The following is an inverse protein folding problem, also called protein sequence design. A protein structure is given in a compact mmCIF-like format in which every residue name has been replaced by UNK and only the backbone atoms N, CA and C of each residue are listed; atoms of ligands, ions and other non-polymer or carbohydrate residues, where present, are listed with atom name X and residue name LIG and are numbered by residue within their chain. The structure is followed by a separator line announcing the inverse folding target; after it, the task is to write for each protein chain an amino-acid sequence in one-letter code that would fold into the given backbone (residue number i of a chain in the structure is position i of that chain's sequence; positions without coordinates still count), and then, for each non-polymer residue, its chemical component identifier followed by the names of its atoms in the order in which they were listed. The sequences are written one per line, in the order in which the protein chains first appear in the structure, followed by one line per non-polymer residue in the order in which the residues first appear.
data_IF_785269578917
#
_entry.id   IF_785269578917
#
_cell.length_a   1.000
_cell.length_b   1.000
_cell.length_c   1.000
_cell.angle_alpha   90.00
_cell.angle_beta   90.00
_cell.angle_gamma   90.00
#
_symmetry.space_group_name_H-M   'P 1'
#
loop_
_entity.id
_entity.type
_entity.pdbx_description
1 polymer ?
#
# COMPACT_ATOMS: atom_id res chain seq x y z
N UNK A 1 -42.68 -4.79 -17.21
CA UNK A 1 -41.31 -5.05 -17.98
C UNK A 1 -40.25 -5.53 -17.15
N UNK A 2 -40.58 -6.96 -17.22
CA UNK A 2 -39.34 -7.69 -16.87
C UNK A 2 -37.82 -7.57 -16.94
N UNK A 3 -36.83 -7.45 -15.81
CA UNK A 3 -35.89 -7.35 -16.19
C UNK A 3 -35.17 -8.47 -17.11
N UNK A 4 -34.75 -8.47 -18.50
CA UNK A 4 -34.44 -9.47 -18.89
C UNK A 4 -33.23 -10.28 -18.29
N UNK A 5 -32.30 -10.11 -17.27
CA UNK A 5 -31.53 -10.72 -16.65
C UNK A 5 -32.56 -11.86 -15.52
N UNK A 6 -33.45 -11.46 -15.69
CA UNK A 6 -34.38 -12.28 -14.58
C UNK A 6 -34.84 -13.51 -15.16
N UNK A 7 -35.28 -13.69 -16.28
CA UNK A 7 -35.83 -14.57 -16.78
C UNK A 7 -34.53 -15.61 -17.46
N UNK A 8 -33.44 -15.29 -18.17
CA UNK A 8 -31.83 -16.20 -17.82
C UNK A 8 -32.08 -16.80 -16.77
N UNK A 9 -32.07 -15.82 -15.75
CA UNK A 9 -31.27 -16.86 -14.32
C UNK A 9 -32.43 -17.55 -13.77
N UNK A 10 -33.66 -17.29 -13.94
CA UNK A 10 -34.01 -18.38 -13.68
C UNK A 10 -34.61 -19.46 -14.79
N UNK A 11 -34.55 -19.35 -15.75
CA UNK A 11 -34.03 -20.58 -16.98
C UNK A 11 -32.58 -21.21 -16.32
N UNK A 12 -31.36 -20.49 -16.03
CA UNK A 12 -30.03 -21.27 -15.49
C UNK A 12 -30.51 -22.40 -14.41
N UNK A 13 -31.49 -21.70 -13.61
CA UNK A 13 -31.63 -22.30 -12.13
C UNK A 13 -32.76 -23.52 -12.25
N UNK A 14 -33.54 -23.48 -13.11
CA UNK A 14 -34.38 -24.38 -14.05
C UNK A 14 -33.86 -25.41 -14.72
N UNK A 15 -32.31 -24.95 -15.76
CA UNK A 15 -31.75 -26.14 -16.22
C UNK A 15 -31.18 -26.92 -15.51
N UNK A 16 -31.66 -28.92 -15.47
CA UNK A 16 -31.28 -30.12 -15.36
C UNK A 16 -29.57 -30.35 -15.44
N UNK A 17 -28.86 -29.28 -16.41
CA UNK A 17 -27.19 -29.15 -16.73
C UNK A 17 -26.73 -29.37 -15.90
N UNK A 18 -25.59 -30.34 -15.06
CA UNK A 18 -24.84 -30.24 -14.48
C UNK A 18 -24.28 -30.40 -15.10
N UNK A 19 -23.25 -28.98 -14.31
CA UNK A 19 -22.28 -28.82 -14.84
C UNK A 19 -20.69 -29.85 -15.17
N UNK A 20 -20.14 -29.92 -16.11
CA UNK A 20 -18.74 -30.68 -16.28
C UNK A 20 -18.12 -30.94 -15.10
N UNK A 21 -17.98 -31.90 -14.52
CA UNK A 21 -16.94 -32.26 -13.50
C UNK A 21 -15.57 -31.44 -12.92
N UNK A 22 -14.50 -31.07 -14.35
CA UNK A 22 -13.76 -30.35 -14.10
C UNK A 22 -14.02 -29.20 -14.17
N UNK A 23 -14.81 -28.43 -14.81
CA UNK A 23 -15.34 -26.81 -14.28
C UNK A 23 -15.86 -26.82 -12.78
N UNK A 24 -16.67 -28.11 -12.21
CA UNK A 24 -16.92 -28.09 -10.58
C UNK A 24 -15.59 -27.69 -9.94
N UNK A 25 -14.77 -28.43 -10.75
CA UNK A 25 -13.25 -28.89 -9.50
C UNK A 25 -12.41 -27.80 -9.63
N UNK A 26 -13.00 -27.25 -10.52
CA UNK A 26 -11.58 -26.04 -11.10
C UNK A 26 -12.09 -24.67 -9.86
N UNK A 27 -13.45 -24.17 -9.45
CA UNK A 27 -14.67 -23.48 -9.24
C UNK A 27 -14.24 -23.32 -8.04
N UNK A 28 -14.23 -24.80 -7.09
CA UNK A 28 -14.53 -25.21 -6.02
C UNK A 28 -12.51 -25.30 -5.71
N UNK A 29 -11.80 -25.67 -6.23
CA UNK A 29 -10.53 -24.70 -5.97
C UNK A 29 -10.07 -24.19 -6.15
N UNK A 30 -10.66 -22.78 -6.81
CA UNK A 30 -10.53 -21.56 -6.35
C UNK A 30 -11.11 -21.04 -5.36
N UNK A 31 -12.44 -21.24 -4.73
CA UNK A 31 -12.83 -21.10 -3.99
C UNK A 31 -12.55 -21.15 -2.82
N UNK A 32 -12.10 -22.38 -2.64
CA UNK A 32 -10.72 -23.42 -1.20
C UNK A 32 -9.70 -22.27 -1.06
N UNK A 33 -8.87 -21.90 -2.59
CA UNK A 33 -7.53 -21.17 -2.14
C UNK A 33 -7.57 -19.86 -2.06
N UNK A 34 -9.22 -19.48 -1.96
CA UNK A 34 -9.61 -18.08 -1.66
C UNK A 34 -10.33 -17.98 -0.33
N UNK A 35 -10.56 -18.97 0.13
CA UNK A 35 -11.07 -19.22 1.44
C UNK A 35 -9.75 -19.55 2.77
N UNK A 36 -8.99 -20.36 2.30
CA UNK A 36 -7.42 -20.19 3.09
C UNK A 36 -6.95 -19.02 2.91
N UNK A 37 -7.30 -17.65 2.79
CA UNK A 37 -6.60 -16.52 3.06
C UNK A 37 -6.50 -16.64 4.31
N UNK A 38 -5.20 -16.43 4.58
CA UNK A 38 -4.73 -16.23 6.69
C UNK A 38 -4.35 -14.93 6.41
N UNK A 39 -5.16 -13.87 6.83
CA UNK A 39 -4.73 -12.23 7.18
C UNK A 39 -3.43 -11.64 7.33
N UNK A 40 -2.86 -12.41 8.27
CA UNK A 40 -1.38 -12.25 8.81
C UNK A 40 -0.93 -12.61 7.80
N UNK A 41 -0.54 -13.03 6.76
CA UNK A 41 0.26 -13.60 6.01
C UNK A 41 0.31 -12.63 4.58
N UNK A 42 -0.77 -12.00 4.20
CA UNK A 42 -0.88 -10.67 3.56
C UNK A 42 -0.49 -9.72 4.15
N UNK A 43 -0.77 -9.33 5.06
CA UNK A 43 -0.01 -8.24 5.88
C UNK A 43 1.43 -8.21 6.15
N UNK A 44 1.95 -9.59 6.18
CA UNK A 44 3.46 -10.20 6.36
C UNK A 44 3.87 -10.06 5.58
N UNK A 45 3.47 -10.25 3.79
CA UNK A 45 4.11 -9.83 2.80
C UNK A 45 4.35 -8.35 2.57
N UNK A 46 3.01 -7.74 2.45
CA UNK A 46 2.60 -6.16 2.67
C UNK A 46 3.75 -5.35 3.53
N UNK A 47 4.19 -5.81 4.88
CA UNK A 47 5.05 -5.44 5.40
C UNK A 47 6.41 -5.72 5.33
N UNK A 48 6.79 -6.83 4.46
CA UNK A 48 8.17 -7.19 3.76
C UNK A 48 8.58 -6.36 3.00
N UNK A 49 7.30 -5.68 2.11
CA UNK A 49 7.42 -5.04 0.68
C UNK A 49 7.94 -3.35 1.21
N UNK A 50 7.34 -2.97 2.66
CA UNK A 50 7.70 -2.07 3.44
C UNK A 50 8.83 -1.85 3.52
N UNK A 51 8.97 -2.90 4.20
CA UNK A 51 11.03 -2.84 4.96
C UNK A 51 11.50 -3.05 3.46
N UNK A 52 11.82 -3.52 2.38
CA UNK A 52 12.50 -3.61 1.38
C UNK A 52 12.87 -2.47 0.51
N UNK A 53 11.15 -1.62 0.39
CA UNK A 53 11.12 -0.01 0.23
C UNK A 53 11.80 0.84 0.91
N UNK A 54 11.91 0.37 2.29
CA UNK A 54 12.76 1.29 3.26
C UNK A 54 13.73 1.33 3.43
N UNK A 55 14.63 0.24 3.02
CA UNK A 55 16.08 0.12 2.29
C UNK A 55 16.44 0.22 1.39
N UNK A 56 15.59 0.50 -0.01
CA UNK A 56 15.97 1.17 -1.12
C UNK A 56 16.17 2.77 -0.69
N UNK A 57 14.89 2.96 -0.08
CA UNK A 57 14.80 4.71 -0.28
C UNK A 57 15.76 5.21 0.79
N UNK A 58 16.20 4.42 1.85
CA UNK A 58 17.77 4.95 2.61
C UNK A 58 19.31 4.96 1.65
N UNK A 59 19.09 4.32 0.52
CA UNK A 59 20.09 4.21 -0.38
C UNK A 59 20.26 5.99 -1.36
N UNK A 60 19.00 6.68 -1.32
CA UNK A 60 18.74 7.68 -1.75
C UNK A 60 18.46 8.84 -1.05
N UNK A 61 17.92 8.65 0.41
CA UNK A 61 18.09 9.43 1.28
C UNK A 61 18.59 8.91 2.57
N UNK A 62 19.70 9.18 2.99
CA UNK A 62 20.31 8.75 4.18
C UNK A 62 19.88 9.60 5.67
N UNK A 63 18.69 9.26 5.66
CA UNK A 63 17.84 10.14 7.14
C UNK A 63 18.21 9.45 8.35
N UNK A 64 19.30 7.96 8.49
CA UNK A 64 19.88 7.80 9.60
C UNK A 64 21.32 7.73 9.44
N UNK A 65 21.88 8.15 8.53
CA UNK A 65 23.07 8.08 8.13
C UNK A 65 23.87 7.13 7.18
N UNK A 66 22.83 6.37 6.98
CA UNK A 66 22.98 4.99 5.69
C UNK A 66 22.98 5.16 4.19
N UNK A 67 24.04 5.77 3.91
CA UNK A 67 23.94 6.00 2.60
C UNK A 67 25.29 6.35 2.14
N UNK A 68 25.77 6.33 0.50
CA UNK A 68 26.49 6.92 -0.22
C UNK A 68 26.24 9.06 -0.04
N UNK A 69 27.21 9.48 -0.44
CA UNK A 69 27.36 10.78 -0.72
C UNK A 69 26.86 10.92 -2.18
N UNK A 70 25.72 11.89 -2.74
CA UNK A 70 25.28 12.12 -3.93
C UNK A 70 24.92 13.02 -3.97
N UNK A 71 24.50 13.61 -5.34
CA UNK A 71 24.19 15.20 -5.84
C UNK A 71 22.79 15.60 -4.99
N UNK A 72 21.65 14.33 -5.35
CA UNK A 72 20.76 14.13 -4.44
C UNK A 72 20.79 14.05 -2.75
N UNK A 73 22.13 13.22 -2.33
CA UNK A 73 21.94 14.02 -0.84
C UNK A 73 22.02 15.24 -0.57
N UNK A 74 22.79 15.70 -1.37
CA UNK A 74 23.31 17.45 -0.69
C UNK A 74 22.04 18.54 -1.23
N UNK A 75 21.22 17.98 -2.08
CA UNK A 75 20.14 18.40 -2.34
C UNK A 75 18.89 18.62 -0.95
N UNK A 76 18.77 17.15 -1.07
CA UNK A 76 18.01 16.59 -0.02
C UNK A 76 18.25 17.46 1.80
N UNK A 77 19.75 17.56 1.97
CA UNK A 77 20.23 18.29 3.26
C UNK A 77 20.08 19.20 3.14
N UNK A 78 20.36 20.09 2.34
CA UNK A 78 20.12 21.85 1.77
C UNK A 78 18.70 21.91 2.16
N UNK A 79 17.95 21.34 1.26
CA UNK A 79 16.47 21.17 1.41
C UNK A 79 15.74 21.34 3.00
N UNK A 80 16.50 20.15 3.92
CA UNK A 80 16.29 20.02 5.32
C UNK A 80 16.74 20.55 6.38
N UNK A 81 18.11 21.34 5.67
CA UNK A 81 18.65 22.50 6.71
C UNK A 81 17.32 24.06 6.93
N UNK A 82 16.81 24.34 5.84
CA UNK A 82 15.76 25.56 5.49
C UNK A 82 14.27 24.85 5.26
N UNK A 83 14.28 24.27 5.56
CA UNK A 83 12.92 23.46 5.43
C UNK A 83 12.44 21.78 5.84
N UNK A 84 12.73 22.03 6.90
CA UNK A 84 12.37 20.32 7.63
C UNK A 84 11.61 19.84 7.34
N UNK A 85 10.03 20.86 7.57
CA UNK A 85 8.67 20.42 7.23
C UNK A 85 8.59 19.98 5.71
N UNK A 86 9.50 19.96 4.96
CA UNK A 86 9.43 20.30 3.61
C UNK A 86 9.91 18.91 3.06
N UNK A 87 11.02 18.58 4.08
CA UNK A 87 11.72 17.37 3.66
C UNK A 87 11.02 16.10 4.20
N UNK A 88 10.25 16.42 5.27
CA UNK A 88 9.32 15.20 5.65
C UNK A 88 8.02 15.23 4.60
N UNK A 89 7.45 16.01 4.18
CA UNK A 89 6.63 15.71 2.98
C UNK A 89 7.21 15.32 2.04
N UNK A 90 8.34 15.27 1.61
CA UNK A 90 9.16 14.58 0.25
C UNK A 90 9.53 13.40 0.49
N UNK A 91 10.45 13.00 1.64
CA UNK A 91 10.89 12.07 1.66
C UNK A 91 9.76 10.56 2.25
N UNK A 92 8.26 10.95 2.91
CA UNK A 92 7.43 10.48 3.15
C UNK A 92 7.00 9.86 2.32
N UNK A 93 6.41 11.22 1.55
CA UNK A 93 5.87 10.54 -0.07
C UNK A 93 6.33 9.93 -1.11
N UNK A 94 8.10 10.19 -1.43
CA UNK A 94 8.56 9.25 -1.94
C UNK A 94 8.38 7.66 -1.36
N UNK A 95 8.74 7.67 -0.22
CA UNK A 95 8.39 6.34 0.68
C UNK A 95 7.45 5.79 0.51
N UNK A 96 6.02 5.75 0.68
CA UNK A 96 5.12 5.59 0.94
C UNK A 96 4.56 5.04 -1.02
N UNK A 97 4.91 6.19 -1.37
CA UNK A 97 4.96 6.48 -3.29
C UNK A 97 5.32 5.07 -3.39
N UNK A 98 6.75 4.69 -3.05
CA UNK A 98 7.27 3.30 -4.18
C UNK A 98 7.46 2.20 -3.36
N UNK A 99 7.00 2.28 -1.70
CA UNK A 99 6.47 1.48 -0.99
C UNK A 99 5.20 0.81 -1.40
N UNK A 100 3.77 1.42 -1.82
CA UNK A 100 2.77 1.42 -1.94
C UNK A 100 2.45 0.42 -3.44
N UNK A 101 3.06 1.39 -4.37
CA UNK A 101 3.35 1.32 -5.80
C UNK A 101 4.09 -0.70 -5.99
N UNK A 102 5.23 -0.80 -4.76
CA UNK A 102 5.66 -2.37 -5.37
C UNK A 102 5.03 -3.07 -4.51
N UNK A 103 3.79 -3.15 -3.68
CA UNK A 103 3.03 -3.69 -2.98
C UNK A 103 1.73 -3.99 -3.63
N UNK A 104 1.32 -2.98 -4.92
CA UNK A 104 0.80 -3.19 -5.65
C UNK A 104 0.92 -4.72 -6.70
N UNK A 105 2.06 -4.31 -7.42
CA UNK A 105 3.00 -5.10 -8.29
C UNK A 105 3.41 -6.16 -7.58
N UNK A 106 3.76 -6.57 -6.54
CA UNK A 106 4.10 -7.84 -6.05
C UNK A 106 2.64 -8.63 -5.00
N UNK A 107 1.82 -7.83 -5.12
CA UNK A 107 1.09 -8.59 -4.43
C UNK A 107 -0.46 -9.06 -5.29
N UNK A 108 -0.48 -10.86 -4.93
CA UNK A 108 -2.11 -10.80 -5.90
C UNK A 108 -3.34 -10.00 -5.57
N UNK A 109 -4.01 -10.05 -6.60
CA UNK A 109 -5.21 -9.37 -6.27
C UNK A 109 -6.50 -9.67 -5.44
N UNK A 110 -6.09 -10.80 -5.15
CA UNK A 110 -7.25 -11.22 -4.02
C UNK A 110 -6.31 -10.83 -2.55
N UNK A 111 -5.45 -11.07 -2.81
CA UNK A 111 -4.13 -9.86 -1.33
C UNK A 111 -4.16 -8.68 -1.20
N UNK A 112 -4.38 -8.07 -1.99
CA UNK A 112 -5.40 -6.68 -2.13
C UNK A 112 -6.20 -6.40 -1.64
N UNK A 113 -7.38 -7.19 -1.83
CA UNK A 113 -8.85 -7.25 -1.59
C UNK A 113 -8.91 -7.27 0.22
N UNK A 114 -8.23 -8.60 0.61
CA UNK A 114 -7.84 -8.26 1.86
C UNK A 114 -7.15 -6.95 3.01
N UNK A 115 -5.90 -7.07 2.36
CA UNK A 115 -6.04 -5.39 2.45
C UNK A 115 -6.54 -4.20 2.45
N UNK A 116 -7.40 -4.18 1.17
CA UNK A 116 -8.65 -3.09 0.97
C UNK A 116 -9.79 -3.36 2.22
N UNK A 117 -10.18 -4.29 2.83
CA UNK A 117 -11.66 -4.67 3.38
C UNK A 117 -10.65 -3.95 4.90
N UNK A 118 -9.85 -4.03 5.32
CA UNK A 118 -9.45 -3.30 6.46
C UNK A 118 -8.33 -1.93 6.03
N UNK A 119 -8.92 -1.63 4.88
CA UNK A 119 -7.74 -0.36 4.03
C UNK A 119 -7.51 0.88 5.24
N UNK A 120 -7.90 1.53 5.87
CA UNK A 120 -8.16 2.75 6.25
C UNK A 120 -7.55 2.21 7.60
N UNK A 121 -7.81 1.43 8.08
CA UNK A 121 -7.39 0.61 9.57
C UNK A 121 -5.70 0.41 9.81
N UNK A 122 -5.66 -0.28 8.29
CA UNK A 122 -4.16 -1.15 8.25
C UNK A 122 -3.28 0.01 7.58
N UNK A 123 -3.99 1.42 7.03
CA UNK A 123 -2.91 2.13 6.73
C UNK A 123 -2.58 3.08 7.77
N UNK A 124 -3.98 3.19 8.60
CA UNK A 124 -3.43 4.20 9.70
C UNK A 124 -2.41 3.42 11.10
N UNK A 125 -2.28 1.95 11.02
CA UNK A 125 -1.51 1.48 11.77
C UNK A 125 0.00 1.82 10.68
N UNK A 126 0.39 0.68 10.24
CA UNK A 126 1.25 0.94 8.97
C UNK A 126 1.98 2.13 9.32
N UNK A 127 1.29 3.66 8.91
CA UNK A 127 1.50 5.02 8.94
C UNK A 127 2.22 5.09 10.14
N UNK A 128 1.75 4.94 11.30
CA UNK A 128 2.09 5.02 12.79
C UNK A 128 3.35 3.84 12.94
N UNK A 129 3.00 3.28 12.65
CA UNK A 129 4.01 2.06 13.06
C UNK A 129 5.80 2.06 12.72
N UNK A 130 5.57 2.94 11.52
CA UNK A 130 6.68 3.32 10.55
C UNK A 130 7.23 4.74 11.05
N UNK A 131 6.62 5.55 11.28
CA UNK A 131 6.62 6.57 11.82
C UNK A 131 7.24 6.35 13.32
N UNK A 132 6.81 5.27 14.12
CA UNK A 132 7.08 5.46 15.68
C UNK A 132 8.72 4.79 15.38
N UNK A 133 9.07 3.67 14.61
CA UNK A 133 10.23 3.14 14.11
C UNK A 133 11.29 4.19 14.23
N UNK A 134 10.61 5.47 12.54
CA UNK A 134 11.53 6.41 12.46
C UNK A 134 11.79 7.61 13.89
N UNK A 135 11.37 7.27 14.56
CA UNK A 135 11.33 8.45 15.90
C UNK A 135 12.54 7.66 16.69
N UNK A 136 11.81 6.38 16.86
CA UNK A 136 13.32 5.55 17.53
C UNK A 136 14.87 4.75 16.84
N UNK A 137 14.70 5.00 15.57
CA UNK A 137 15.89 5.25 14.77
C UNK A 137 16.51 7.09 14.46
N UNK A 138 15.72 7.55 14.81
CA UNK A 138 16.25 9.42 14.64
C UNK A 138 17.35 9.65 15.86
N UNK A 139 17.22 8.79 16.80
CA UNK A 139 17.67 9.10 18.08
C UNK A 139 19.14 8.34 17.41
N UNK A 140 19.66 7.62 17.11
CA UNK A 140 20.70 7.09 16.39
C UNK A 140 21.86 8.46 15.71
N UNK A 141 21.03 9.37 15.53
CA UNK A 141 21.33 10.52 14.49
C UNK A 141 22.71 11.23 14.97
N UNK A 142 22.80 12.49 14.40
CA UNK A 142 23.70 13.24 14.91
C UNK A 142 22.93 14.29 15.96
N UNK A 143 23.13 15.19 16.51
CA UNK A 143 22.60 16.27 17.32
C UNK A 143 21.60 17.02 16.93
N UNK A 144 22.36 17.55 15.78
CA UNK A 144 20.96 18.15 14.50
C UNK A 144 19.98 17.70 13.97
N UNK A 145 20.11 16.04 13.90
CA UNK A 145 19.09 15.40 13.29
C UNK A 145 18.13 15.01 13.99
N UNK A 146 18.65 14.83 15.71
CA UNK A 146 17.38 14.34 16.62
C UNK A 146 16.65 15.33 16.93
N UNK A 147 17.18 16.39 16.77
CA UNK A 147 15.75 17.96 17.55
C UNK A 147 15.13 18.12 15.94
N UNK A 148 15.44 17.52 14.56
CA UNK A 148 14.33 17.40 13.73
C UNK A 148 13.19 16.80 13.47
N UNK A 149 14.10 15.09 14.10
CA UNK A 149 13.24 13.87 14.25
C UNK A 149 11.97 14.20 15.49
N UNK A 150 12.58 15.07 16.52
CA UNK A 150 11.44 15.17 17.58
C UNK A 150 10.76 16.39 17.45
N UNK A 151 10.81 17.24 16.45
CA UNK A 151 10.27 18.09 15.99
C UNK A 151 8.83 17.63 15.81
N UNK A 152 7.27 18.43 16.23
CA UNK A 152 6.28 17.76 16.43
C UNK A 152 5.70 18.31 14.86
N UNK A 153 6.03 19.24 14.16
CA UNK A 153 5.75 19.64 13.09
C UNK A 153 6.55 18.69 12.31
N UNK A 154 7.84 18.06 12.21
CA UNK A 154 8.16 17.15 10.97
C UNK A 154 7.35 15.50 11.08
N UNK A 155 6.99 15.53 12.40
CA UNK A 155 6.11 13.87 12.87
C UNK A 155 5.14 14.21 11.92
N UNK A 156 4.24 15.25 11.93
CA UNK A 156 3.10 15.46 11.60
C UNK A 156 2.50 15.40 10.30
N UNK A 157 3.54 16.39 9.63
CA UNK A 157 4.54 16.40 8.46
C UNK A 157 4.23 15.11 7.18
N UNK A 158 5.05 14.32 8.50
CA UNK A 158 5.23 13.11 7.65
C UNK A 158 4.25 11.90 7.48
N UNK A 159 3.73 12.06 8.95
CA UNK A 159 2.55 11.16 9.05
C UNK A 159 1.28 11.11 7.99
N UNK A 160 0.93 13.04 7.74
CA UNK A 160 0.25 13.38 7.26
C UNK A 160 0.42 13.35 5.50
N UNK A 161 1.47 13.43 5.01
CA UNK A 161 1.56 12.94 3.51
C UNK A 161 1.78 11.41 3.70
N UNK A 162 2.93 10.91 4.53
CA UNK A 162 2.73 9.31 4.02
C UNK A 162 1.49 8.80 3.59
N UNK A 163 0.16 9.00 4.74
CA UNK A 163 -1.32 8.70 5.04
C UNK A 163 -1.92 8.82 3.70
N UNK A 164 -1.75 10.59 3.12
CA UNK A 164 -2.13 11.29 1.67
C UNK A 164 -1.72 10.49 0.53
N UNK A 165 -0.87 10.07 0.55
CA UNK A 165 0.29 9.51 -0.42
C UNK A 165 -0.48 7.56 -0.08
N UNK A 166 0.01 7.23 0.41
CA UNK A 166 -0.93 5.71 0.75
C UNK A 166 -2.17 5.42 0.23
N UNK A 167 -2.97 6.39 0.67
CA UNK A 167 -4.83 6.31 -0.40
C UNK A 167 -4.69 6.52 -1.72
N UNK A 168 -3.99 7.68 -1.96
CA UNK A 168 -3.78 7.99 -3.29
C UNK A 168 -3.41 7.05 -4.22
N UNK A 169 -2.15 6.59 -4.24
CA UNK A 169 -1.95 5.10 -4.98
C UNK A 169 -2.63 3.98 -4.99
N UNK A 170 -3.23 3.98 -3.36
CA UNK A 170 -4.21 2.64 -3.52
C UNK A 170 -5.38 3.26 -4.30
N UNK A 171 -6.40 4.29 -3.98
CA UNK A 171 -7.13 4.69 -5.61
C UNK A 171 -6.86 4.53 -6.68
N UNK A 172 -5.87 4.90 -7.07
CA UNK A 172 -5.67 5.58 -8.52
C UNK A 172 -5.03 3.64 -8.83
N UNK A 173 -4.48 2.51 -7.87
CA UNK A 173 -4.21 1.27 -8.30
C UNK A 173 -5.74 0.32 -8.78
N UNK A 174 -6.77 1.03 -7.18
CA UNK A 174 -8.23 -0.01 -7.36
C UNK A 174 -9.03 0.71 -8.88
N UNK A 175 -8.70 1.91 -9.33
CA UNK A 175 -9.48 2.32 -10.51
C UNK A 175 -8.51 1.77 -12.15
N UNK A 176 -6.94 1.34 -11.68
CA UNK A 176 -6.53 0.31 -12.71
C UNK A 176 -6.74 -1.02 -12.98
N UNK A 177 -7.01 -1.50 -11.61
CA UNK A 177 -6.72 -3.08 -11.49
C UNK A 177 -8.25 -3.67 -11.21
N UNK A 178 -8.66 -2.45 -10.61
CA UNK A 178 -10.48 -3.18 -10.72
C UNK A 178 -11.32 -2.27 -11.47
N UNK A 179 -11.26 -1.84 -13.27
CA UNK A 179 -12.10 -1.30 -13.92
C UNK A 179 -13.96 -2.13 -13.19
N UNK A 180 -14.15 -0.99 -12.38
CA UNK A 180 -15.98 -1.46 -12.26
C UNK A 180 -16.51 -1.84 -13.39
N UNK A 181 -16.61 -3.33 -13.74
CA UNK A 181 -17.53 -3.23 -15.32
C UNK A 181 -18.78 -2.25 -14.71
N UNK A 182 -18.69 -0.73 -15.45
CA UNK A 182 -19.75 0.11 -15.31
C UNK A 182 -20.21 -0.48 -16.67
N UNK A 183 -21.78 -0.87 -15.97
CA UNK A 183 -22.84 -0.90 -16.71
C UNK A 183 -22.67 -1.10 -18.44
N UNK A 184 -22.72 -1.73 -19.24
CA UNK A 184 -22.91 -2.08 -20.87
C UNK A 184 -24.61 -2.03 -20.25
N UNK A 185 -24.73 -0.19 -20.59
CA UNK A 185 -26.04 0.32 -21.14
C UNK A 185 -25.86 0.55 -22.42
N UNK A 186 -26.18 -0.07 -23.42
CA UNK A 186 -25.94 -0.19 -25.03
C UNK A 186 -26.63 -1.78 -25.19
#
# INVERSE_FOLDING_TARGET
MTNPNQHDFEQFMSSDTNPPATIKKTVLNDIRRDQKLFPWRCHGKFVCIHAMAASLTLLICPQFGLGGQSFVMDFLHRIAQHNPWLCALICSGIFFFISTTSSVLAMREYELRVIEQFHLRSFSIYTLAIGALMMVMGTQGSSAHQEMFFSSVFIVMWLMSGYLVMLACFHLVKTISFPSKTESKG
#
